data_IF_973204842551
#
_entry.id   IF_973204842551
#
_cell.length_a   1.000
_cell.length_b   1.000
_cell.length_c   1.000
_cell.angle_alpha   90.00
_cell.angle_beta   90.00
_cell.angle_gamma   90.00
#
_symmetry.space_group_name_H-M   'P 1'
#
loop_
_entity.id
_entity.type
_entity.pdbx_description
1 polymer ?
#
# COMPACT_ATOMS: atom_id res chain seq x y z
N UNK A 1 1.33 5.49 6.64
CA UNK A 1 1.61 3.80 7.17
C UNK A 1 0.62 3.68 7.66
N UNK A 2 -0.19 4.30 8.45
CA UNK A 2 -1.30 3.78 9.75
C UNK A 2 -2.57 2.89 8.93
N UNK A 3 -2.97 3.42 7.17
CA UNK A 3 -4.19 2.08 6.85
C UNK A 3 -3.06 1.54 6.33
N UNK A 4 -2.20 1.10 6.07
CA UNK A 4 -1.65 0.02 5.48
C UNK A 4 -1.18 -0.81 6.74
N UNK A 5 -0.60 -0.21 8.00
CA UNK A 5 -0.63 -1.41 9.00
C UNK A 5 -1.75 -1.83 9.03
N UNK A 6 -3.39 -0.74 9.15
CA UNK A 6 -4.93 -1.66 9.51
C UNK A 6 -5.07 -2.93 8.55
N UNK A 7 -4.71 -2.90 6.87
CA UNK A 7 -4.74 -3.53 5.81
C UNK A 7 -4.06 -4.76 6.51
N UNK A 8 -2.89 -4.69 6.90
CA UNK A 8 -1.83 -6.03 7.45
C UNK A 8 -2.33 -6.59 8.32
N UNK A 9 -3.15 -5.96 9.27
CA UNK A 9 -3.87 -6.45 10.62
C UNK A 9 -5.10 -7.38 10.31
N UNK A 10 -6.02 -6.80 9.50
CA UNK A 10 -6.94 -7.35 8.73
C UNK A 10 -6.73 -8.42 7.85
N UNK A 11 -5.90 -8.52 6.85
CA UNK A 11 -5.70 -9.92 6.20
C UNK A 11 -4.42 -10.92 6.59
N UNK A 12 -4.16 -10.10 7.98
CA UNK A 12 -2.78 -10.95 7.87
C UNK A 12 -3.33 -11.26 9.50
N UNK A 13 -4.69 -11.15 9.81
CA UNK A 13 -5.39 -11.50 10.77
C UNK A 13 -4.57 -12.03 12.35
N UNK A 14 -4.29 -10.28 12.33
CA UNK A 14 -2.57 -10.41 13.59
C UNK A 14 -3.50 -9.97 14.85
N UNK A 15 -4.73 -9.90 14.82
CA UNK A 15 -5.12 -10.10 16.45
C UNK A 15 -5.92 -10.97 16.70
N UNK A 16 -5.51 -12.28 15.99
CA UNK A 16 -6.12 -13.27 16.77
C UNK A 16 -4.80 -14.18 16.12
N UNK A 17 -4.22 -13.96 15.36
CA UNK A 17 -2.77 -15.10 15.05
C UNK A 17 -1.81 -14.20 14.53
N UNK A 18 -1.16 -13.21 15.70
CA UNK A 18 0.22 -12.28 15.46
C UNK A 18 0.94 -13.28 14.95
N UNK A 19 1.12 -14.89 14.92
CA UNK A 19 1.84 -15.79 14.12
C UNK A 19 2.29 -15.51 12.60
N UNK A 20 0.94 -15.03 12.23
CA UNK A 20 1.21 -15.40 10.48
C UNK A 20 2.11 -14.07 9.99
N UNK A 21 1.72 -13.03 10.82
CA UNK A 21 2.95 -12.23 10.19
C UNK A 21 4.69 -12.53 9.93
N UNK A 22 4.54 -14.11 10.60
CA UNK A 22 6.17 -14.49 9.87
C UNK A 22 5.67 -15.44 8.81
N UNK A 23 4.75 -16.13 8.84
CA UNK A 23 4.50 -17.41 7.98
C UNK A 23 4.11 -16.61 6.52
N UNK A 24 3.62 -15.59 6.86
CA UNK A 24 3.03 -15.01 5.41
C UNK A 24 3.48 -13.05 5.14
N UNK A 25 3.36 -12.60 4.17
CA UNK A 25 3.57 -11.43 3.99
C UNK A 25 2.42 -10.94 2.90
N UNK A 26 2.06 -9.50 3.33
CA UNK A 26 0.89 -8.87 2.54
C UNK A 26 1.46 -8.52 0.53
N UNK A 27 1.16 -9.21 0.04
CA UNK A 27 1.30 -8.74 -1.63
C UNK A 27 -0.37 -7.66 -1.87
N UNK A 28 0.36 -6.70 -1.80
CA UNK A 28 -0.03 -5.35 -2.74
C UNK A 28 -0.21 -5.06 -4.69
N UNK A 29 -0.97 -4.80 -5.15
CA UNK A 29 -1.45 -5.53 -6.43
C UNK A 29 -1.67 -3.72 -6.89
N UNK A 30 -0.76 -3.47 -7.55
CA UNK A 30 -0.58 -1.81 -7.84
C UNK A 30 -0.68 -1.38 -9.54
N UNK A 31 -2.03 -0.58 -10.27
CA UNK A 31 -1.83 -0.73 -11.37
C UNK A 31 -1.92 1.03 -11.43
N UNK A 32 -1.37 1.34 -12.94
CA UNK A 32 -1.59 2.61 -13.33
C UNK A 32 -2.47 3.13 -14.10
N UNK A 33 -3.97 2.86 -13.84
CA UNK A 33 -5.09 3.05 -14.46
C UNK A 33 -5.29 4.26 -15.41
N UNK A 34 -4.91 5.66 -14.48
CA UNK A 34 -5.38 6.99 -14.89
C UNK A 34 -4.03 7.91 -14.71
N UNK A 35 -4.07 8.58 -15.85
CA UNK A 35 -3.28 10.17 -16.15
C UNK A 35 -3.33 10.53 -14.90
N UNK A 36 -2.31 11.54 -13.88
CA UNK A 36 -2.62 12.35 -13.07
C UNK A 36 -3.00 13.50 -13.52
N UNK A 37 -3.14 13.59 -15.23
CA UNK A 37 -3.98 15.12 -15.49
C UNK A 37 -4.94 14.58 -16.69
N UNK A 38 -5.68 13.94 -16.20
CA UNK A 38 -6.86 13.42 -17.47
C UNK A 38 -7.16 14.57 -18.62
N UNK A 39 -7.18 15.66 -18.82
CA UNK A 39 -8.17 16.20 -19.11
C UNK A 39 -6.67 17.11 -20.17
N UNK A 40 -5.36 17.05 -19.59
CA UNK A 40 -4.07 17.59 -20.27
C UNK A 40 -3.76 16.43 -20.93
N UNK A 41 -4.01 15.15 -20.88
CA UNK A 41 -3.98 14.00 -21.38
C UNK A 41 -4.90 13.84 -22.32
N UNK A 42 -5.69 14.16 -22.43
CA UNK A 42 -7.03 13.68 -23.24
C UNK A 42 -6.97 14.99 -24.21
N UNK A 43 -6.40 16.42 -24.09
CA UNK A 43 -6.01 17.18 -24.85
C UNK A 43 -5.02 17.34 -25.27
N UNK A 44 -3.59 16.62 -25.03
CA UNK A 44 -2.59 16.19 -25.92
C UNK A 44 -2.96 15.00 -26.91
N UNK A 45 -3.73 14.33 -26.59
CA UNK A 45 -4.20 12.95 -27.77
C UNK A 45 -5.00 13.31 -28.53
N UNK A 46 -6.19 14.66 -28.10
CA UNK A 46 -6.47 15.02 -29.79
C UNK A 46 -5.51 16.08 -30.39
N UNK A 47 -4.92 16.77 -29.55
CA UNK A 47 -4.07 17.62 -30.62
C UNK A 47 -2.86 16.72 -31.55
N UNK A 48 -2.62 15.36 -31.36
CA UNK A 48 -1.75 14.48 -31.94
C UNK A 48 -0.39 15.17 -31.27
N UNK A 49 -0.19 15.06 -30.13
CA UNK A 49 0.47 15.56 -29.07
C UNK A 49 1.24 13.79 -28.58
N UNK A 50 1.99 13.53 -28.26
CA UNK A 50 2.32 12.36 -27.27
C UNK A 50 3.17 12.75 -26.20
N UNK A 51 2.82 12.77 -25.11
CA UNK A 51 3.54 13.04 -23.72
C UNK A 51 4.22 12.05 -23.92
N UNK A 52 5.92 12.68 -23.70
CA UNK A 52 6.71 11.35 -23.44
C UNK A 52 6.97 10.82 -22.23
N UNK A 53 6.78 12.07 -21.01
CA UNK A 53 6.41 11.20 -19.91
C UNK A 53 5.25 11.38 -18.91
N UNK A 54 4.40 10.78 -19.62
CA UNK A 54 3.21 10.52 -19.19
C UNK A 54 2.84 10.20 -17.19
N UNK A 55 2.36 11.00 -16.53
CA UNK A 55 2.48 11.10 -14.89
C UNK A 55 0.91 9.87 -14.87
N UNK A 56 1.10 9.14 -14.28
CA UNK A 56 -0.59 8.25 -13.57
C UNK A 56 -0.53 8.36 -12.33
N UNK A 57 -1.33 8.08 -11.61
CA UNK A 57 -1.82 7.88 -9.97
C UNK A 57 -1.63 6.34 -10.13
N UNK A 58 -0.91 5.96 -9.11
CA UNK A 58 -1.44 4.79 -8.56
C UNK A 58 -2.48 4.23 -7.91
N UNK A 59 -3.04 2.89 -8.10
CA UNK A 59 -4.34 2.44 -7.39
C UNK A 59 -3.86 1.25 -7.36
N UNK A 60 -4.17 0.55 -5.82
CA UNK A 60 -4.27 -0.72 -5.25
C UNK A 60 -5.42 -1.11 -5.69
N UNK A 61 -5.17 -2.28 -6.72
CA UNK A 61 -5.97 -3.23 -6.98
C UNK A 61 -6.77 -4.29 -5.67
N UNK A 62 -5.63 -4.92 -5.45
CA UNK A 62 -6.15 -6.29 -4.43
C UNK A 62 -4.92 -5.80 -3.36
N UNK A 63 -5.35 -6.26 -2.14
CA UNK A 63 -4.13 -6.55 -1.52
C UNK A 63 -4.56 -8.27 -0.66
N UNK A 64 -3.63 -9.19 -0.72
CA UNK A 64 -3.66 -10.70 -0.52
C UNK A 64 -2.42 -10.98 0.52
N UNK A 65 -3.11 -11.79 1.46
CA UNK A 65 -2.22 -12.52 2.00
C UNK A 65 -1.35 -13.78 0.98
N UNK A 66 0.06 -14.11 1.45
CA UNK A 66 0.79 -15.01 0.94
C UNK A 66 1.59 -15.41 1.49
N UNK A 67 2.67 -16.78 1.38
CA UNK A 67 3.86 -17.19 2.05
C UNK A 67 5.05 -16.29 1.85
N UNK A 68 5.40 -16.16 3.00
CA UNK A 68 6.81 -15.20 2.41
C UNK A 68 7.45 -16.24 1.71
N UNK A 69 7.22 -17.41 1.74
CA UNK A 69 8.36 -17.63 0.37
C UNK A 69 8.38 -17.63 -1.04
N UNK A 70 7.46 -16.53 -1.14
CA UNK A 70 6.89 -16.23 -2.78
C UNK A 70 8.12 -14.95 -2.25
N UNK A 71 8.00 -13.84 -1.51
CA UNK A 71 8.73 -13.04 -1.57
C UNK A 71 10.47 -13.19 -2.04
N UNK A 72 10.99 -12.28 -2.46
CA UNK A 72 12.36 -12.60 -3.15
C UNK A 72 13.43 -12.74 -1.92
N UNK A 73 14.50 -13.82 -1.82
CA UNK A 73 15.26 -13.90 -1.03
C UNK A 73 15.85 -12.84 0.02
N UNK A 74 15.86 -11.94 -0.96
CA UNK A 74 16.53 -10.51 -0.35
C UNK A 74 15.59 -10.12 0.61
N UNK A 75 14.50 -9.65 0.29
CA UNK A 75 13.39 -9.32 1.42
C UNK A 75 13.09 -10.13 2.48
N UNK A 76 13.17 -11.46 2.53
CA UNK A 76 13.29 -11.81 3.35
C UNK A 76 14.38 -12.09 4.42
N UNK A 77 15.42 -11.35 3.99
CA UNK A 77 16.74 -11.21 4.68
C UNK A 77 16.83 -10.13 5.36
N UNK A 78 16.32 -9.08 4.64
CA UNK A 78 15.91 -7.50 4.79
C UNK A 78 14.63 -8.10 5.91
N UNK A 79 14.12 -8.43 5.93
CA UNK A 79 12.28 -8.58 7.11
C UNK A 79 13.35 -9.36 8.55
N UNK A 80 13.81 -10.42 8.12
CA UNK A 80 14.95 -11.01 9.64
C UNK A 80 15.91 -9.57 9.72
N UNK A 81 16.65 -9.32 9.22
CA UNK A 81 17.32 -7.97 9.61
C UNK A 81 16.72 -7.18 10.38
N UNK A 82 15.63 -6.47 9.79
CA UNK A 82 15.04 -5.45 10.60
C UNK A 82 14.19 -6.54 11.72
N UNK A 83 13.40 -7.18 12.11
CA UNK A 83 13.28 -8.26 12.82
C UNK A 83 14.27 -7.94 14.43
N UNK A 84 15.42 -8.29 13.76
CA UNK A 84 16.46 -8.57 15.33
C UNK A 84 16.85 -7.13 15.47
N UNK A 85 16.84 -6.43 14.46
CA UNK A 85 16.65 -4.81 15.50
C UNK A 85 16.21 -4.38 15.65
N UNK A 86 15.06 -4.88 15.91
CA UNK A 86 13.52 -4.33 16.95
C UNK A 86 13.56 -5.04 17.97
N UNK A 87 14.13 -6.60 18.17
CA UNK A 87 14.83 -6.84 19.52
C UNK A 87 15.38 -6.12 20.26
N UNK A 88 16.68 -5.05 19.41
CA UNK A 88 17.42 -4.60 20.34
C UNK A 88 17.11 -3.49 20.90
N UNK A 89 15.97 -2.45 20.17
CA UNK A 89 15.02 -1.35 20.85
C UNK A 89 14.29 -1.70 22.03
N UNK A 90 14.02 -2.87 22.25
CA UNK A 90 12.82 -3.15 22.92
C UNK A 90 11.40 -2.92 22.70
N UNK A 91 11.52 -3.21 21.27
CA UNK A 91 9.99 -3.47 20.37
C UNK A 91 9.79 -4.96 19.71
N UNK A 92 10.62 -6.24 20.79
CA UNK A 92 10.15 -7.23 20.21
C UNK A 92 9.07 -7.74 19.89
N UNK A 93 7.84 -7.36 20.79
CA UNK A 93 6.83 -7.71 20.68
C UNK A 93 5.63 -7.07 19.67
N UNK A 94 6.25 -6.76 18.93
CA UNK A 94 5.51 -5.67 17.88
C UNK A 94 5.86 -6.51 16.60
N UNK A 95 4.71 -6.87 16.17
CA UNK A 95 4.57 -7.79 14.76
C UNK A 95 5.06 -6.93 13.79
N UNK A 96 6.39 -7.69 13.04
CA UNK A 96 6.63 -7.05 11.92
C UNK A 96 6.29 -7.75 10.70
N UNK A 97 5.46 -6.90 9.60
CA UNK A 97 5.18 -7.05 8.56
C UNK A 97 6.09 -7.12 6.89
N UNK A 98 6.42 -8.25 6.39
CA UNK A 98 6.82 -7.52 4.82
C UNK A 98 5.75 -7.60 4.11
N UNK A 99 5.94 -6.58 3.44
CA UNK A 99 5.01 -6.00 2.16
C UNK A 99 5.46 -6.15 0.45
N UNK A 100 5.06 -6.53 -0.42
CA UNK A 100 5.55 -6.60 -1.66
C UNK A 100 4.63 -6.59 -2.31
N UNK A 101 5.15 -4.99 -3.12
CA UNK A 101 4.55 -4.25 -3.66
C UNK A 101 4.94 -4.75 -5.65
N UNK A 102 3.47 -4.80 -5.81
CA UNK A 102 3.60 -5.46 -7.21
C UNK A 102 3.13 -5.11 -9.05
N UNK A 103 3.47 -5.03 -10.03
CA UNK A 103 2.20 -4.65 -11.11
C UNK A 103 1.70 -6.23 -11.60
N UNK A 104 1.23 -6.11 -12.70
CA UNK A 104 1.02 -7.16 -13.68
C UNK A 104 2.24 -8.26 -13.86
N UNK A 105 3.59 -7.58 -14.03
CA UNK A 105 4.33 -8.18 -14.32
C UNK A 105 5.50 -8.20 -13.72
N UNK A 106 5.67 -7.24 -12.57
CA UNK A 106 6.94 -7.34 -11.64
C UNK A 106 6.42 -7.04 -9.87
N UNK A 107 7.95 -7.33 -9.30
CA UNK A 107 7.63 -6.50 -8.36
C UNK A 107 8.08 -5.34 -8.13
N UNK A 108 7.87 -4.53 -7.44
CA UNK A 108 7.94 -3.04 -7.77
C UNK A 108 9.14 -2.71 -6.80
N UNK A 109 8.55 -2.99 -5.05
CA UNK A 109 9.19 -2.97 -4.19
C UNK A 109 9.16 -3.86 -3.14
N UNK A 110 9.96 -3.81 -2.18
CA UNK A 110 9.53 -4.77 -1.33
C UNK A 110 9.64 -3.70 0.41
N UNK A 111 9.23 -3.58 1.45
CA UNK A 111 9.62 -3.02 2.58
C UNK A 111 8.89 -3.77 3.65
N UNK A 112 9.47 -3.54 4.97
CA UNK A 112 9.06 -3.98 6.21
C UNK A 112 9.01 -2.87 7.13
N UNK A 113 8.45 -3.62 8.03
CA UNK A 113 8.00 -2.65 9.29
C UNK A 113 7.25 -2.69 9.98
N UNK A 114 7.58 -2.61 10.81
CA UNK A 114 6.59 -2.99 12.48
C UNK A 114 5.36 -2.40 12.59
N UNK A 115 4.39 -3.33 13.16
CA UNK A 115 2.97 -2.45 13.66
C UNK A 115 2.86 -1.91 14.74
N UNK A 116 2.20 -1.29 14.79
CA UNK A 116 2.05 -0.15 16.42
C UNK A 116 0.69 -0.79 16.87
N UNK A 117 1.00 -0.71 18.47
CA UNK A 117 -0.03 -1.21 19.61
C UNK A 117 -1.61 -0.19 18.95
N UNK A 118 -1.02 0.75 18.37
CA UNK A 118 -2.38 1.83 18.17
C UNK A 118 -3.12 1.27 17.16
N UNK A 119 -3.09 1.02 15.98
CA UNK A 119 -3.59 0.41 14.61
C UNK A 119 -4.26 -1.40 15.18
N UNK A 120 -3.20 -2.16 15.66
CA UNK A 120 -3.74 -2.75 16.70
C UNK A 120 -4.94 -2.84 17.61
N UNK A 121 -4.97 -2.17 18.24
CA UNK A 121 -6.35 -1.63 19.23
C UNK A 121 -7.27 -1.06 18.48
N UNK A 122 -6.68 -0.52 17.25
CA UNK A 122 -7.93 0.14 16.33
C UNK A 122 -8.86 -0.81 15.49
N UNK A 123 -8.25 -2.05 15.29
CA UNK A 123 -8.83 -3.34 15.05
C UNK A 123 -9.63 -4.20 15.64
N UNK A 124 -8.38 -4.09 16.83
CA UNK A 124 -9.47 -4.99 18.09
C UNK A 124 -11.12 -4.57 18.76
N UNK A 125 -11.01 -3.25 18.47
CA UNK A 125 -12.22 -2.51 19.00
C UNK A 125 -12.86 -2.37 17.66
N UNK A 126 -13.09 -2.82 16.79
CA UNK A 126 -13.42 -2.90 15.53
C UNK A 126 -14.67 -1.48 15.16
N UNK A 127 -13.80 -0.18 15.65
CA UNK A 127 -13.94 0.78 15.17
C UNK A 127 -13.88 1.29 13.76
N UNK A 128 -15.11 1.72 13.16
CA UNK A 128 -15.54 2.50 11.99
C UNK A 128 -14.51 3.05 11.20
N UNK A 129 -14.15 3.09 10.10
CA UNK A 129 -13.22 3.92 9.52
C UNK A 129 -14.53 5.02 9.18
N UNK A 130 -14.00 6.31 9.38
CA UNK A 130 -14.39 7.49 9.26
C UNK A 130 -14.29 8.21 7.46
N UNK A 131 -14.84 8.42 6.99
CA UNK A 131 -14.50 9.01 5.38
C UNK A 131 -15.35 10.52 5.25
N UNK A 132 -14.78 11.04 4.43
CA UNK A 132 -15.52 12.61 4.41
C UNK A 132 -15.66 12.52 2.71
N UNK A 133 -16.97 12.50 2.42
CA UNK A 133 -17.52 12.89 1.10
C UNK A 133 -18.60 14.60 0.94
N UNK A 134 -18.00 14.99 -0.16
CA UNK A 134 -18.32 16.03 -0.22
C UNK A 134 -20.03 16.58 -0.56
N UNK A 135 -20.62 15.35 -0.88
CA UNK A 135 -22.13 15.15 -0.73
C UNK A 135 -22.73 14.69 0.28
N UNK A 136 -22.23 13.70 0.84
CA UNK A 136 -23.00 13.55 2.26
C UNK A 136 -22.28 13.97 3.72
N UNK A 137 -21.07 14.88 3.81
CA UNK A 137 -20.52 14.85 4.57
C UNK A 137 -19.52 14.03 4.93
N UNK A 138 -19.46 14.13 6.42
CA UNK A 138 -18.90 12.88 7.18
C UNK A 138 -19.59 11.41 8.02
N UNK A 139 -19.32 10.52 7.31
CA UNK A 139 -19.85 8.90 7.21
C UNK A 139 -18.97 8.13 8.06
N UNK A 140 -19.21 7.01 8.33
CA UNK A 140 -18.85 6.14 8.85
C UNK A 140 -19.14 4.56 8.13
N UNK A 141 -18.01 4.40 8.23
CA UNK A 141 -18.22 2.42 7.64
C UNK A 141 -17.58 1.54 8.46
N UNK A 142 -17.96 0.74 8.35
CA UNK A 142 -17.43 -0.93 8.97
C UNK A 142 -16.45 -0.81 8.44
N UNK A 143 -15.16 -1.17 9.50
CA UNK A 143 -13.93 -1.64 9.06
C UNK A 143 -14.04 -3.01 8.46
N UNK A 144 -13.51 -2.99 7.26
CA UNK A 144 -13.41 -4.05 6.04
C UNK A 144 -12.21 -3.99 5.22
N UNK A 145 -11.75 -4.86 4.89
CA UNK A 145 -10.79 -5.20 3.70
C UNK A 145 -10.97 -3.85 2.57
N UNK A 146 -12.05 -3.92 2.06
CA UNK A 146 -12.62 -3.74 1.14
C UNK A 146 -12.68 -1.87 1.50
N UNK A 147 -13.36 -1.32 2.49
CA UNK A 147 -13.44 -0.01 3.46
C UNK A 147 -11.52 0.55 3.22
N UNK A 148 -10.75 -0.07 3.98
CA UNK A 148 -9.39 0.23 4.41
C UNK A 148 -8.56 0.60 2.97
N UNK A 149 -9.23 -0.58 2.00
CA UNK A 149 -8.23 -0.46 0.98
C UNK A 149 -8.50 0.77 -0.13
N UNK A 150 -10.05 1.68 -0.03
CA UNK A 150 -10.83 2.22 -0.88
C UNK A 150 -10.02 3.95 0.51
N UNK A 151 -9.79 3.38 0.87
CA UNK A 151 -9.10 4.85 2.18
C UNK A 151 -8.52 4.44 1.74
N UNK A 152 -7.27 3.67 1.41
CA UNK A 152 -5.89 3.63 1.01
C UNK A 152 -5.51 4.40 -0.42
N UNK A 153 -6.45 3.76 -1.19
CA UNK A 153 -6.33 4.72 -2.68
C UNK A 153 -7.01 6.48 -2.42
N UNK A 154 -8.16 6.34 -1.58
CA UNK A 154 -8.10 7.98 -1.51
C UNK A 154 -7.30 9.01 -0.74
N UNK A 155 -6.14 8.08 -0.26
CA UNK A 155 -5.24 8.91 0.20
C UNK A 155 -4.48 9.17 -0.52
N UNK A 156 -3.31 8.20 -1.48
CA UNK A 156 -2.73 8.30 -2.81
C UNK A 156 -3.52 9.37 -3.87
N UNK A 157 -5.04 9.47 -3.46
CA UNK A 157 -5.55 10.95 -4.50
C UNK A 157 -5.72 12.21 -3.90
N UNK A 158 -5.15 12.11 -1.96
CA UNK A 158 -5.53 13.39 -1.80
C UNK A 158 -4.14 13.55 -1.39
N UNK A 159 -3.08 12.82 -1.35
CA UNK A 159 -1.65 12.91 -1.13
C UNK A 159 -0.94 13.99 -2.51
N UNK A 160 -1.12 15.21 -2.41
CA UNK A 160 -0.68 15.97 -3.45
C UNK A 160 0.11 16.04 -3.74
N UNK A 161 1.52 15.93 -2.79
CA UNK A 161 3.39 16.18 -2.69
C UNK A 161 3.07 14.47 -3.58
N UNK A 162 2.77 13.63 -3.21
CA UNK A 162 3.32 12.22 -3.90
C UNK A 162 2.62 12.39 -5.42
N UNK A 163 1.35 12.78 -5.76
CA UNK A 163 1.25 13.31 -6.96
C UNK A 163 2.09 14.30 -7.79
N UNK A 164 3.17 15.41 -6.83
CA UNK A 164 3.88 16.14 -7.95
C UNK A 164 5.36 14.90 -8.04
N UNK A 165 5.57 14.00 -7.51
CA UNK A 165 6.96 12.87 -6.98
C UNK A 165 5.99 11.76 -8.22
N UNK A 166 5.45 11.58 -8.59
CA UNK A 166 4.63 10.66 -8.88
C UNK A 166 4.62 11.11 -11.07
N UNK A 167 4.35 12.34 -10.64
CA UNK A 167 5.06 13.27 -12.26
C UNK A 167 5.57 13.55 -12.57
N UNK A 168 6.74 13.18 -11.61
CA UNK A 168 8.49 13.15 -12.59
C UNK A 168 9.60 12.24 -12.68
N UNK A 169 9.06 11.21 -12.24
CA UNK A 169 9.99 9.84 -12.63
C UNK A 169 9.11 8.41 -13.04
N UNK A 170 8.69 8.52 -14.00
CA UNK A 170 8.93 7.25 -14.84
C UNK A 170 9.70 7.30 -16.12
N UNK A 171 10.83 7.43 -16.07
CA UNK A 171 11.63 7.13 -16.98
C UNK A 171 11.31 5.54 -17.10
N UNK A 172 10.71 5.46 -18.82
CA UNK A 172 10.79 4.26 -19.31
C UNK A 172 12.10 3.45 -19.65
N UNK A 173 12.60 2.62 -19.58
CA UNK A 173 13.57 1.81 -19.81
C UNK A 173 13.01 1.52 -20.98
N UNK A 174 12.95 2.15 -21.92
CA UNK A 174 13.04 1.49 -23.63
C UNK A 174 14.46 1.58 -24.21
N UNK A 175 14.75 0.30 -23.45
CA UNK A 175 16.18 -0.92 -24.34
C UNK A 175 15.67 -1.63 -25.06
N UNK A 176 15.35 -1.49 -26.08
CA UNK A 176 15.89 -2.65 -27.28
C UNK A 176 14.76 -1.79 -28.76
#
# INVERSE_FOLDING_TARGET
MYHLQLCAILELDLVDRPANAFDHCLYVAVDTEMPADPMGHLQARLNGQVNPDPTYILWVRRIEKKPIELASPAARDSYRAFKASLSTTGMSDWPVVLVVFTTNNSVITEISYAVEPKPMQHCREKRPSTYLSGMSGRGELPLSKETIREDLNNLILMDKSNQYLLRTKFKSNSSA
#
